data_IF_696684853672
#
_entry.id   IF_696684853672
#
_cell.length_a   1.000
_cell.length_b   1.000
_cell.length_c   1.000
_cell.angle_alpha   90.00
_cell.angle_beta   90.00
_cell.angle_gamma   90.00
#
_symmetry.space_group_name_H-M   'P 1'
#
loop_
_entity.id
_entity.type
_entity.pdbx_description
1 polymer ?
#
# COMPACT_ATOMS: atom_id res chain seq x y z
N UNK A 1 19.73 16.21 -12.72
CA UNK A 1 19.19 14.97 -13.16
C UNK A 1 17.48 14.93 -12.68
N UNK A 2 16.53 14.27 -13.40
CA UNK A 2 15.91 13.84 -13.27
C UNK A 2 15.00 12.95 -12.38
N UNK A 3 14.64 12.67 -11.76
CA UNK A 3 13.50 11.59 -10.59
C UNK A 3 12.33 11.80 -10.56
N UNK A 4 11.98 10.59 -9.71
CA UNK A 4 10.59 10.75 -9.37
C UNK A 4 10.35 10.94 -7.86
N UNK A 5 9.63 12.00 -7.43
CA UNK A 5 9.75 12.25 -6.09
C UNK A 5 8.38 11.88 -5.39
N UNK A 6 7.91 11.23 -4.48
CA UNK A 6 6.15 11.16 -4.23
C UNK A 6 5.65 10.96 -5.14
N UNK A 7 6.02 10.36 -6.15
CA UNK A 7 5.02 10.19 -7.65
C UNK A 7 5.10 11.22 -8.63
N UNK A 8 6.17 12.14 -8.51
CA UNK A 8 5.84 13.14 -9.47
C UNK A 8 7.26 13.57 -10.07
N UNK A 9 7.38 14.23 -11.22
CA UNK A 9 9.00 14.43 -11.42
C UNK A 9 8.94 15.62 -11.10
N UNK A 10 10.89 15.55 -10.85
CA UNK A 10 11.24 16.13 -9.57
C UNK A 10 12.59 16.60 -10.66
N UNK A 11 13.28 17.98 -10.74
CA UNK A 11 14.34 18.46 -11.56
C UNK A 11 15.71 18.79 -10.83
N UNK A 12 16.20 17.59 -10.47
CA UNK A 12 17.83 18.20 -8.95
C UNK A 12 19.19 17.78 -9.36
N UNK A 13 20.03 19.00 -8.22
CA UNK A 13 21.29 18.71 -8.58
C UNK A 13 22.32 18.18 -8.01
N UNK A 14 20.98 17.09 -6.69
CA UNK A 14 21.21 16.89 -5.60
C UNK A 14 22.17 15.55 -5.55
N UNK A 15 22.64 14.80 -5.57
CA UNK A 15 24.30 13.62 -5.69
C UNK A 15 23.59 12.42 -4.87
N UNK A 16 23.42 12.85 -3.65
CA UNK A 16 22.44 11.99 -2.34
C UNK A 16 21.15 11.78 -2.17
N UNK A 17 20.80 11.27 -1.25
CA UNK A 17 19.32 11.35 -0.36
C UNK A 17 19.54 12.31 0.20
N UNK A 18 20.69 12.72 1.16
CA UNK A 18 20.46 13.53 1.70
C UNK A 18 20.39 15.09 1.45
N UNK A 19 21.36 15.72 0.23
CA UNK A 19 21.33 16.41 -0.41
C UNK A 19 19.37 16.65 -1.10
N UNK A 20 19.48 15.93 -1.58
CA UNK A 20 17.93 15.56 -1.78
C UNK A 20 16.83 15.99 -0.67
N UNK A 21 17.08 15.63 0.55
CA UNK A 21 16.02 16.25 1.59
C UNK A 21 16.08 17.49 1.91
N UNK A 22 17.48 17.96 2.20
CA UNK A 22 17.66 19.43 2.16
C UNK A 22 17.16 20.08 1.32
N UNK A 23 17.03 19.84 -0.26
CA UNK A 23 16.84 20.59 -1.14
C UNK A 23 15.08 20.73 -1.28
N UNK A 24 14.74 19.72 -1.02
CA UNK A 24 13.18 19.86 -1.16
C UNK A 24 12.64 20.02 0.79
N UNK A 25 13.37 20.48 1.62
CA UNK A 25 13.07 20.52 2.98
C UNK A 25 11.92 20.28 3.61
N UNK A 26 11.60 18.72 3.24
CA UNK A 26 11.06 17.44 3.06
C UNK A 26 10.90 16.74 4.51
N UNK A 27 10.43 17.24 5.80
CA UNK A 27 10.99 16.49 6.76
C UNK A 27 10.19 14.77 6.52
N UNK A 28 11.39 13.95 6.28
CA UNK A 28 11.07 12.22 6.29
C UNK A 28 11.37 11.76 7.72
N UNK A 29 10.92 10.91 8.15
CA UNK A 29 11.26 9.83 8.67
C UNK A 29 11.38 8.35 8.16
N UNK A 30 10.84 8.01 7.30
CA UNK A 30 11.37 6.97 6.32
C UNK A 30 11.22 7.60 5.03
N UNK A 31 12.30 6.81 4.36
CA UNK A 31 12.81 7.09 2.37
C UNK A 31 12.78 5.64 2.08
N UNK A 32 12.10 5.81 1.32
CA UNK A 32 11.96 4.73 0.12
C UNK A 32 12.83 4.92 -1.53
N UNK A 33 13.88 3.73 -1.71
CA UNK A 33 14.50 4.73 -3.31
C UNK A 33 14.45 3.09 -3.87
N UNK A 34 13.58 3.24 -5.02
CA UNK A 34 13.51 2.39 -5.85
C UNK A 34 12.41 1.09 -5.58
N UNK A 35 11.86 1.28 -4.50
CA UNK A 35 10.68 0.42 -3.56
C UNK A 35 11.72 -0.05 -2.72
N UNK A 36 12.78 0.05 -2.01
CA UNK A 36 13.34 -0.26 -1.18
C UNK A 36 13.48 0.62 0.21
N UNK A 37 12.99 0.49 1.46
CA UNK A 37 13.67 1.23 2.51
C UNK A 37 14.97 1.23 2.64
N UNK A 38 15.04 2.44 2.73
CA UNK A 38 16.72 2.85 2.96
C UNK A 38 16.73 3.73 4.44
N UNK A 39 18.13 3.50 4.89
CA UNK A 39 18.24 4.33 6.43
C UNK A 39 19.36 4.76 5.98
N UNK A 40 20.25 4.79 5.21
CA UNK A 40 21.67 5.31 4.64
C UNK A 40 21.61 6.26 3.93
N UNK A 41 22.83 7.18 3.96
CA UNK A 41 22.92 7.79 3.04
C UNK A 41 23.48 8.10 1.43
N UNK A 42 22.26 7.30 0.71
CA UNK A 42 22.75 6.60 -0.72
C UNK A 42 22.85 7.63 -1.84
N UNK A 43 23.76 7.49 -2.62
CA UNK A 43 23.71 8.16 -4.08
C UNK A 43 22.73 7.93 -4.79
N UNK A 44 22.20 8.98 -5.59
CA UNK A 44 20.85 8.80 -6.42
C UNK A 44 21.45 8.93 -7.74
N UNK A 45 20.75 8.37 -8.54
CA UNK A 45 20.68 8.74 -10.37
C UNK A 45 19.28 8.97 -11.25
N UNK A 46 19.65 9.49 -12.16
CA UNK A 46 18.70 9.80 -13.31
C UNK A 46 17.65 8.57 -13.70
N UNK A 47 16.17 8.82 -13.25
CA UNK A 47 15.39 7.98 -13.47
C UNK A 47 15.05 7.65 -11.72
N UNK A 48 15.80 7.08 -10.92
CA UNK A 48 15.35 6.91 -9.94
C UNK A 48 14.11 7.56 -9.22
N UNK A 49 13.37 6.42 -8.28
CA UNK A 49 12.36 6.54 -7.39
C UNK A 49 12.35 6.90 -6.30
N UNK A 50 12.44 7.92 -5.58
CA UNK A 50 12.51 8.33 -4.25
C UNK A 50 11.33 8.72 -3.79
N UNK A 51 10.51 7.95 -2.48
CA UNK A 51 9.47 8.14 -1.91
C UNK A 51 10.15 8.85 -0.31
N UNK A 52 9.40 10.28 0.43
CA UNK A 52 9.80 10.49 1.23
C UNK A 52 8.14 10.67 2.17
N UNK A 53 8.42 9.82 3.30
CA UNK A 53 7.18 9.92 4.26
C UNK A 53 7.53 10.14 5.57
N UNK A 54 6.20 11.04 5.83
CA UNK A 54 6.85 11.92 7.46
C UNK A 54 5.28 11.10 7.66
N UNK A 55 6.38 10.95 9.11
CA UNK A 55 4.96 10.31 10.50
C UNK A 55 3.90 11.09 10.53
N UNK A 56 2.79 10.37 11.14
CA UNK A 56 1.94 11.37 11.53
C UNK A 56 0.98 12.14 10.45
N UNK A 57 1.28 12.33 9.14
CA UNK A 57 0.28 12.55 8.29
C UNK A 57 -0.22 11.48 7.55
N UNK A 58 -1.83 12.02 7.22
CA UNK A 58 -2.60 11.07 6.01
C UNK A 58 -1.10 10.85 5.07
N UNK A 59 -0.98 9.71 4.51
CA UNK A 59 -0.41 9.37 3.46
C UNK A 59 -0.51 9.33 2.38
N UNK A 60 -0.58 9.93 1.56
CA UNK A 60 -1.24 9.70 -0.10
C UNK A 60 -1.19 7.95 -1.02
N UNK A 61 -1.92 8.15 -1.36
CA UNK A 61 -2.47 6.67 -2.30
C UNK A 61 -0.83 6.41 -3.13
N UNK A 62 -0.04 6.95 -3.44
CA UNK A 62 1.55 6.35 -3.98
C UNK A 62 2.11 6.57 -3.08
N UNK A 63 2.89 6.96 -1.70
CA UNK A 63 3.12 6.97 -0.65
C UNK A 63 2.62 5.50 0.15
N UNK A 64 1.19 5.19 0.07
CA UNK A 64 0.93 3.61 0.86
C UNK A 64 1.44 2.83 -0.38
N UNK A 65 1.09 3.09 -1.58
CA UNK A 65 1.41 2.08 -2.22
C UNK A 65 2.97 2.02 -2.49
N UNK A 66 3.84 2.67 -1.94
CA UNK A 66 5.65 2.68 -2.08
C UNK A 66 5.85 2.19 -0.51
N UNK A 67 4.98 2.19 0.29
CA UNK A 67 5.27 1.55 1.70
C UNK A 67 4.98 0.07 1.44
N UNK A 68 3.61 -0.36 1.04
CA UNK A 68 3.45 -2.06 0.37
C UNK A 68 4.57 -2.30 -0.30
N UNK A 69 5.03 -1.72 -1.45
CA UNK A 69 6.32 -2.01 -2.19
C UNK A 69 7.56 -2.06 -1.30
N UNK A 70 7.95 -1.41 -0.28
CA UNK A 70 8.93 -1.93 0.47
C UNK A 70 9.14 -3.25 1.26
N UNK A 71 7.51 -3.44 1.71
CA UNK A 71 7.50 -4.36 2.35
C UNK A 71 7.50 -5.61 2.05
N UNK A 72 6.86 -6.14 0.53
CA UNK A 72 7.11 -7.09 -0.63
C UNK A 72 8.12 -7.10 -1.57
N UNK A 73 9.04 -6.11 -1.68
CA UNK A 73 10.13 -5.85 -2.51
C UNK A 73 8.85 -5.75 -3.54
N UNK A 74 9.81 -4.56 -4.49
CA UNK A 74 8.97 -4.31 -6.34
C UNK A 74 8.40 -5.42 -6.94
N UNK A 75 9.22 -6.13 -7.23
CA UNK A 75 8.83 -7.80 -7.89
C UNK A 75 7.84 -8.51 -7.33
N UNK A 76 7.52 -9.01 -6.31
CA UNK A 76 6.19 -9.62 -5.05
C UNK A 76 4.97 -8.93 -5.15
N UNK A 77 5.18 -7.39 -4.46
CA UNK A 77 4.24 -6.35 -4.61
C UNK A 77 3.59 -6.29 -6.16
N UNK A 78 4.69 -6.01 -7.10
CA UNK A 78 3.90 -6.43 -8.53
C UNK A 78 2.83 -7.39 -9.14
N UNK A 79 3.41 -8.75 -8.52
CA UNK A 79 2.74 -9.87 -9.08
C UNK A 79 1.60 -10.16 -7.70
N UNK A 80 1.28 -9.53 -6.47
CA UNK A 80 0.26 -9.21 -6.17
C UNK A 80 -0.69 -8.25 -6.21
N UNK A 81 -0.40 -7.07 -6.89
CA UNK A 81 -1.14 -6.36 -7.68
C UNK A 81 -1.70 -6.41 -8.85
N UNK A 82 -1.20 -7.76 -9.48
CA UNK A 82 -2.06 -8.23 -10.56
C UNK A 82 -2.61 -9.08 -10.28
N UNK A 83 -2.84 -9.96 -9.29
CA UNK A 83 -3.32 -10.71 -8.76
C UNK A 83 -4.83 -10.90 -8.91
N UNK A 84 -5.53 -11.72 -9.26
CA UNK A 84 -7.12 -11.96 -9.00
C UNK A 84 -7.56 -13.06 -8.43
N UNK A 85 -8.20 -13.01 -7.45
CA UNK A 85 -8.62 -14.08 -6.67
C UNK A 85 -10.63 -14.23 -6.05
N UNK A 86 -10.56 -15.20 -6.01
CA UNK A 86 -12.30 -15.33 -6.16
C UNK A 86 -12.23 -16.26 -5.05
N UNK A 87 -13.15 -15.78 -4.27
CA UNK A 87 -13.68 -16.13 -2.75
C UNK A 87 -14.95 -16.19 -2.65
N UNK A 88 -15.38 -17.78 -2.61
CA UNK A 88 -16.47 -18.59 -2.39
C UNK A 88 -16.75 -18.57 -1.04
N UNK A 89 -18.08 -18.22 -0.72
CA UNK A 89 -18.60 -17.52 1.11
C UNK A 89 -17.53 -17.15 2.10
N UNK A 90 -18.41 -15.89 2.05
CA UNK A 90 -18.06 -14.68 2.99
C UNK A 90 -18.59 -14.58 4.52
N UNK A 91 -18.41 -16.04 4.95
CA UNK A 91 -18.58 -16.18 6.50
C UNK A 91 -17.07 -16.25 7.01
N UNK A 92 -17.45 -17.15 8.12
CA UNK A 92 -16.29 -16.62 9.45
C UNK A 92 -15.18 -17.10 8.94
N UNK A 93 -13.82 -17.74 7.81
CA UNK A 93 -13.17 -17.47 7.05
C UNK A 93 -12.77 -16.88 5.83
N UNK A 94 -13.62 -17.10 5.08
CA UNK A 94 -13.74 -15.95 3.98
C UNK A 94 -14.06 -14.81 3.90
N UNK A 95 -14.56 -14.33 4.96
CA UNK A 95 -14.79 -12.89 5.32
C UNK A 95 -13.52 -12.32 5.62
N UNK A 96 -12.48 -12.57 6.88
CA UNK A 96 -11.23 -12.44 7.07
C UNK A 96 -10.25 -12.86 5.93
N UNK A 97 -10.16 -13.84 5.60
CA UNK A 97 -9.47 -13.79 3.82
C UNK A 97 -9.98 -12.82 3.23
N UNK A 98 -10.67 -12.30 2.92
CA UNK A 98 -11.09 -11.06 1.95
C UNK A 98 -10.95 -9.92 2.52
N UNK A 99 -10.98 -9.72 3.59
CA UNK A 99 -10.25 -8.71 3.92
C UNK A 99 -8.21 -8.26 4.63
N UNK A 100 -7.81 -9.74 4.78
CA UNK A 100 -6.04 -9.65 4.35
C UNK A 100 -5.41 -10.16 3.04
N UNK A 101 -6.29 -10.38 2.04
CA UNK A 101 -5.81 -10.29 1.03
C UNK A 101 -5.95 -8.85 0.43
N UNK A 102 -7.18 -8.31 0.70
CA UNK A 102 -7.67 -6.36 0.36
C UNK A 102 -5.80 -5.59 1.22
N UNK A 103 -6.04 -6.31 2.26
CA UNK A 103 -5.05 -5.46 2.80
C UNK A 103 -3.33 -5.84 2.45
N UNK A 104 -2.93 -7.06 2.16
CA UNK A 104 -2.04 -7.03 1.31
C UNK A 104 -1.62 -6.41 -0.07
N UNK A 105 -2.69 -6.23 -0.67
CA UNK A 105 -2.77 -5.38 -2.07
C UNK A 105 -3.02 -6.42 -3.10
N UNK A 106 -3.99 -7.30 -3.11
CA UNK A 106 -4.33 -8.09 -4.00
C UNK A 106 -5.11 -7.20 -4.66
N UNK A 107 -4.79 -7.30 -6.44
CA UNK A 107 -5.36 -6.04 -7.21
C UNK A 107 -7.09 -6.18 -7.35
N UNK A 108 -6.84 -7.49 -7.87
CA UNK A 108 -8.66 -8.11 -7.85
C UNK A 108 -9.67 -9.01 -6.72
N UNK A 109 -10.71 -9.13 -6.18
CA UNK A 109 -11.41 -9.99 -5.46
C UNK A 109 -12.44 -10.17 -6.09
N UNK A 110 -13.13 -11.42 -6.49
CA UNK A 110 -14.25 -11.80 -7.13
C UNK A 110 -14.77 -12.24 -5.26
N UNK A 111 -15.58 -11.58 -4.98
CA UNK A 111 -16.37 -11.94 -3.50
C UNK A 111 -17.38 -12.47 -4.46
N UNK A 112 -17.75 -13.88 -3.79
CA UNK A 112 -19.05 -14.95 -4.26
C UNK A 112 -20.23 -15.60 -2.60
N UNK A 113 -21.22 -14.81 -2.59
CA UNK A 113 -21.64 -14.87 -1.36
C UNK A 113 -23.55 -14.60 -1.61
N UNK A 114 -24.31 -15.24 -1.20
CA UNK A 114 -25.98 -14.80 -1.20
C UNK A 114 -26.56 -14.66 0.04
N UNK A 115 -26.13 -14.77 1.17
CA UNK A 115 -26.33 -14.35 2.49
C UNK A 115 -26.16 -12.85 2.55
N UNK A 116 -27.33 -12.37 3.98
CA UNK A 116 -27.14 -10.84 3.97
C UNK A 116 -26.07 -11.39 5.53
N UNK A 117 -25.87 -10.15 5.86
CA UNK A 117 -25.04 -9.71 7.65
C UNK A 117 -26.29 -9.54 8.50
N UNK A 118 -25.88 -10.82 9.18
CA UNK A 118 -26.90 -11.56 10.86
C UNK A 118 -26.03 -11.00 11.97
N UNK A 119 -27.20 -10.29 12.87
CA UNK A 119 -26.08 -10.17 14.43
C UNK A 119 -25.44 -11.27 14.64
N UNK A 120 -25.55 -12.60 14.68
CA UNK A 120 -24.91 -13.96 15.22
C UNK A 120 -23.32 -13.94 14.26
N UNK A 121 -23.08 -13.48 13.09
CA UNK A 121 -22.30 -13.38 12.36
C UNK A 121 -21.07 -12.07 13.08
N UNK A 122 -21.40 -11.47 13.97
CA UNK A 122 -20.96 -9.89 14.13
C UNK A 122 -19.22 -10.59 15.18
N UNK A 123 -19.57 -12.35 16.11
CA UNK A 123 -18.70 -12.43 16.55
C UNK A 123 -17.74 -13.44 16.02
N UNK A 124 -17.20 -13.96 15.09
CA UNK A 124 -16.20 -14.14 13.82
C UNK A 124 -16.38 -13.86 12.73
N UNK A 125 -17.09 -12.80 11.99
CA UNK A 125 -16.90 -12.74 10.59
C UNK A 125 -16.53 -11.10 10.38
N UNK A 126 -16.07 -10.59 9.52
CA UNK A 126 -15.34 -9.50 9.55
C UNK A 126 -16.12 -8.13 9.00
N UNK A 127 -17.64 -8.24 9.93
CA UNK A 127 -18.83 -7.04 9.74
C UNK A 127 -18.28 -5.99 10.23
N UNK A 128 -19.76 -4.88 10.60
CA UNK A 128 -19.14 -4.15 11.68
C UNK A 128 -21.19 -4.18 11.26
N UNK A 129 -21.99 -3.86 12.83
CA UNK A 129 -23.57 -3.65 12.83
C UNK A 129 -23.70 -2.52 12.17
N UNK A 130 -23.06 -1.84 11.67
CA UNK A 130 -23.39 -0.88 9.99
C UNK A 130 -23.89 -1.53 8.99
N UNK A 131 -23.32 -2.98 8.81
CA UNK A 131 -23.23 -3.71 8.05
C UNK A 131 -24.73 -5.09 7.98
N UNK A 132 -25.42 -4.53 9.32
CA UNK A 132 -26.40 -6.06 9.24
C UNK A 132 -27.18 -5.89 8.13
N UNK A 133 -28.14 -7.13 7.91
CA UNK A 133 -29.08 -6.59 6.80
C UNK A 133 -28.38 -6.38 5.37
N UNK A 134 -27.10 -5.77 5.34
CA UNK A 134 -26.65 -5.80 3.89
C UNK A 134 -25.84 -7.02 3.52
N UNK A 135 -26.10 -7.43 1.80
CA UNK A 135 -25.28 -8.50 1.56
C UNK A 135 -24.01 -8.82 1.84
N UNK A 136 -23.29 -10.14 1.74
CA UNK A 136 -22.17 -9.91 2.19
C UNK A 136 -20.99 -9.61 1.60
N UNK A 137 -21.25 -9.43 0.15
CA UNK A 137 -20.20 -9.01 -1.10
C UNK A 137 -21.13 -7.55 -1.39
#
# INVERSE_FOLDING_TARGET
MKLIVNGKPYTTNASTLLDLKAELQIPSDVTILNGFQVSENLDIKEGDLVTLIQKGKMPSQDELESMMCARHTPNVHNKVKEAKVAIAGLGGLGSNIAISLARTGVGTLFLVDFDVVEPSNLNRQSYYISHLGLPKT
#
